data_IF_213345357420
#
_entry.id   IF_213345357420
#
_cell.length_a   1.000
_cell.length_b   1.000
_cell.length_c   1.000
_cell.angle_alpha   90.00
_cell.angle_beta   90.00
_cell.angle_gamma   90.00
#
_symmetry.space_group_name_H-M   'P 1'
#
loop_
_entity.id
_entity.type
_entity.pdbx_description
1 polymer ?
#
# COMPACT_ATOMS: atom_id res chain seq x y z
N UNK A 1 -8.21 -17.14 -30.97
CA UNK A 1 -7.49 -16.16 -30.24
C UNK A 1 -8.17 -16.59 -29.12
N UNK A 2 -7.30 -16.86 -27.91
CA UNK A 2 -7.68 -17.37 -27.04
C UNK A 2 -9.03 -17.19 -26.04
N UNK A 3 -9.28 -18.28 -25.17
CA UNK A 3 -10.35 -18.51 -24.40
C UNK A 3 -10.09 -17.44 -23.45
N UNK A 4 -10.55 -16.42 -22.71
CA UNK A 4 -10.48 -15.50 -22.04
C UNK A 4 -10.45 -15.85 -20.53
N UNK A 5 -8.97 -16.58 -20.35
CA UNK A 5 -8.78 -17.09 -19.03
C UNK A 5 -9.25 -16.53 -18.19
N UNK A 6 -9.82 -17.15 -17.15
CA UNK A 6 -10.29 -16.62 -15.69
C UNK A 6 -9.67 -16.17 -14.52
N UNK A 7 -8.33 -16.38 -15.24
CA UNK A 7 -7.01 -16.63 -14.26
C UNK A 7 -6.50 -14.96 -14.54
N UNK A 8 -6.59 -14.62 -15.48
CA UNK A 8 -6.39 -13.08 -16.24
C UNK A 8 -7.29 -11.91 -15.66
N UNK A 9 -8.68 -12.47 -15.43
CA UNK A 9 -9.81 -11.68 -14.78
C UNK A 9 -9.21 -11.23 -13.71
N UNK A 10 -9.08 -12.21 -12.69
CA UNK A 10 -8.49 -12.53 -11.19
C UNK A 10 -7.47 -11.18 -10.90
N UNK A 11 -5.96 -11.79 -12.16
CA UNK A 11 -4.92 -10.52 -11.30
C UNK A 11 -5.09 -9.32 -12.45
N UNK A 12 -5.90 -9.34 -13.36
CA UNK A 12 -6.32 -7.60 -13.67
C UNK A 12 -6.51 -6.98 -12.74
N UNK A 13 -7.87 -7.95 -11.48
CA UNK A 13 -8.52 -7.02 -10.33
C UNK A 13 -7.71 -6.98 -9.55
N UNK A 14 -6.58 -7.88 -9.04
CA UNK A 14 -5.71 -7.53 -7.98
C UNK A 14 -4.57 -6.77 -8.54
N UNK A 15 -4.03 -6.78 -9.64
CA UNK A 15 -3.03 -5.61 -10.03
C UNK A 15 -3.97 -3.95 -9.82
N UNK A 16 -5.16 -3.89 -10.56
CA UNK A 16 -5.86 -2.32 -9.58
C UNK A 16 -6.10 -2.47 -8.09
N UNK A 17 -5.82 -3.20 -7.47
CA UNK A 17 -6.13 -3.11 -5.97
C UNK A 17 -4.61 -2.62 -5.65
N UNK A 18 -3.76 -3.33 -6.51
CA UNK A 18 -1.95 -3.14 -5.82
C UNK A 18 -1.82 -1.54 -6.46
N UNK A 19 -2.25 -0.76 -7.73
CA UNK A 19 -1.99 0.15 -7.98
C UNK A 19 -3.12 1.30 -6.87
N UNK A 20 -4.37 0.90 -6.26
CA UNK A 20 -5.23 1.75 -5.88
C UNK A 20 -4.17 2.15 -3.80
N UNK A 21 -3.46 0.74 -3.76
CA UNK A 21 -2.58 0.97 -2.50
C UNK A 21 -1.49 1.70 -2.95
N UNK A 22 -0.97 1.99 -3.79
CA UNK A 22 0.60 2.71 -4.45
C UNK A 22 0.32 3.82 -4.66
N UNK A 23 -1.17 4.28 -5.06
CA UNK A 23 -1.56 5.76 -4.98
C UNK A 23 -2.00 6.03 -3.84
N UNK A 24 -2.45 5.56 -2.85
CA UNK A 24 -2.86 5.73 -1.36
C UNK A 24 -1.65 5.90 -0.17
N UNK A 25 -0.41 5.06 -0.89
CA UNK A 25 1.21 5.56 0.19
C UNK A 25 1.14 6.68 -0.82
N UNK A 26 1.13 7.11 -1.84
CA UNK A 26 1.84 8.43 -2.14
C UNK A 26 0.88 9.77 -1.67
N UNK A 27 -0.05 9.57 -1.82
CA UNK A 27 -1.12 10.25 -1.53
C UNK A 27 -0.62 10.35 0.38
N UNK A 28 -0.83 9.51 0.93
CA UNK A 28 -0.53 9.50 2.84
C UNK A 28 1.03 10.58 2.84
N UNK A 29 2.29 9.98 1.96
CA UNK A 29 3.22 10.50 2.15
C UNK A 29 3.60 11.78 2.04
N UNK A 30 3.23 11.93 0.71
CA UNK A 30 3.41 13.49 0.16
C UNK A 30 2.21 14.20 0.90
N UNK A 31 0.86 14.10 1.44
CA UNK A 31 0.12 14.65 2.17
C UNK A 31 0.81 15.24 3.60
N UNK A 32 1.21 13.95 4.44
CA UNK A 32 1.45 14.42 5.67
C UNK A 32 3.57 14.90 5.82
N UNK A 33 4.23 14.61 4.51
CA UNK A 33 5.66 14.91 4.06
C UNK A 33 5.52 16.74 3.77
N UNK A 34 4.53 16.82 3.36
CA UNK A 34 4.35 18.18 2.58
C UNK A 34 3.29 18.96 3.35
N UNK A 35 2.35 18.41 3.77
CA UNK A 35 1.44 19.08 4.49
C UNK A 35 1.73 19.38 5.93
N UNK A 36 2.28 18.25 6.65
CA UNK A 36 2.77 18.88 8.20
C UNK A 36 4.10 19.55 8.13
N UNK A 37 5.21 19.16 7.18
CA UNK A 37 6.21 19.63 6.51
C UNK A 37 6.56 20.88 6.45
N UNK A 38 5.39 21.88 5.77
CA UNK A 38 5.67 23.00 5.09
C UNK A 38 5.23 24.16 6.24
N UNK A 39 4.86 23.58 7.61
CA UNK A 39 4.95 24.30 8.54
C UNK A 39 5.88 25.59 9.26
N UNK A 40 6.13 26.01 10.56
CA UNK A 40 7.57 27.00 10.79
C UNK A 40 7.90 26.16 11.47
N UNK A 41 9.33 26.33 11.37
CA UNK A 41 10.33 24.71 12.31
C UNK A 41 9.79 25.33 13.45
N UNK A 42 9.35 26.19 13.74
CA UNK A 42 9.31 26.69 15.43
C UNK A 42 7.81 26.33 16.07
N UNK A 43 7.14 25.78 15.19
CA UNK A 43 6.25 25.13 15.79
C UNK A 43 6.27 23.50 15.66
N UNK A 44 7.00 23.21 14.83
CA UNK A 44 7.42 21.36 15.31
C UNK A 44 7.32 20.93 16.40
N UNK A 45 6.37 19.81 16.49
CA UNK A 45 6.73 18.99 18.10
C UNK A 45 7.75 17.81 17.54
N UNK A 46 8.27 17.93 18.43
CA UNK A 46 9.35 16.89 18.25
C UNK A 46 9.13 15.83 19.06
N UNK A 47 9.36 14.55 17.92
CA UNK A 47 9.07 13.61 18.81
C UNK A 47 10.07 12.70 18.78
N UNK A 48 10.74 12.36 19.80
CA UNK A 48 12.06 11.82 20.20
C UNK A 48 13.22 12.00 19.72
N UNK A 49 13.24 13.79 19.50
CA UNK A 49 13.96 14.73 18.93
C UNK A 49 13.80 14.44 17.30
N UNK A 50 13.01 13.99 16.84
CA UNK A 50 12.78 14.02 15.38
C UNK A 50 11.84 14.89 14.97
N UNK A 51 11.08 15.88 13.97
CA UNK A 51 10.36 16.33 13.71
C UNK A 51 8.61 15.49 13.42
N UNK A 52 7.58 15.72 14.31
CA UNK A 52 6.54 15.10 13.68
C UNK A 52 6.36 14.43 12.52
N UNK A 53 6.05 15.78 11.31
CA UNK A 53 6.21 15.38 10.42
C UNK A 53 6.72 13.94 9.79
N UNK A 54 8.36 13.95 10.36
CA UNK A 54 9.02 12.90 9.38
C UNK A 54 8.78 11.54 10.98
N UNK A 55 8.14 11.78 11.40
CA UNK A 55 7.64 10.53 12.37
C UNK A 55 6.47 9.92 11.87
N UNK A 56 5.75 10.39 11.44
CA UNK A 56 4.21 10.41 10.88
C UNK A 56 4.68 10.36 9.57
N UNK A 57 5.30 10.42 8.71
CA UNK A 57 5.23 10.24 7.05
C UNK A 57 6.22 9.04 7.61
N UNK A 58 7.06 8.67 7.86
CA UNK A 58 8.22 7.55 8.01
C UNK A 58 8.09 6.39 9.00
N UNK A 59 7.41 6.42 10.31
CA UNK A 59 7.06 5.81 11.04
C UNK A 59 5.87 4.81 10.94
N UNK A 60 4.81 5.91 11.51
CA UNK A 60 3.65 5.48 10.71
C UNK A 60 2.70 5.55 9.47
N UNK A 61 3.36 6.34 8.80
CA UNK A 61 3.30 5.79 7.05
C UNK A 61 3.83 4.44 7.17
N UNK A 62 4.84 3.73 7.49
CA UNK A 62 5.74 2.65 7.20
C UNK A 62 4.15 1.41 7.72
N UNK A 63 4.14 1.48 8.87
CA UNK A 63 3.10 0.78 9.84
C UNK A 63 2.06 0.26 8.83
N UNK A 64 1.34 1.59 8.59
CA UNK A 64 -0.37 1.98 8.09
C UNK A 64 -0.50 1.04 6.66
N UNK A 65 1.05 1.37 5.69
CA UNK A 65 1.15 0.45 4.87
C UNK A 65 1.36 -1.01 4.94
N UNK A 66 2.01 -1.22 5.85
CA UNK A 66 2.46 -2.86 6.17
C UNK A 66 1.23 -3.59 6.65
N UNK A 67 0.40 -2.85 7.53
CA UNK A 67 -1.30 -3.35 7.92
C UNK A 67 -1.94 -3.44 6.84
N UNK A 68 -2.10 -1.89 5.96
CA UNK A 68 -2.85 -1.99 4.48
C UNK A 68 -2.25 -3.46 3.52
N UNK A 69 -1.42 -3.46 3.46
CA UNK A 69 -0.97 -4.77 2.53
C UNK A 69 -1.46 -6.17 3.30
N UNK A 70 -0.88 -6.04 4.47
CA UNK A 70 -1.76 -7.69 5.23
C UNK A 70 -3.14 -7.75 5.23
N UNK A 71 -3.71 -6.94 5.11
CA UNK A 71 -5.62 -6.83 4.73
C UNK A 71 -5.59 -6.91 4.00
N UNK A 72 -5.61 -6.05 2.24
CA UNK A 72 -5.67 -6.65 1.05
C UNK A 72 -5.19 -8.15 0.65
N UNK A 73 -4.22 -8.55 1.09
CA UNK A 73 -3.27 -10.19 1.04
C UNK A 73 -4.00 -10.76 1.51
N UNK A 74 -4.64 -10.85 2.84
CA UNK A 74 -5.38 -11.56 3.35
C UNK A 74 -7.13 -11.82 2.76
N UNK A 75 -7.69 -10.31 2.72
CA UNK A 75 -9.10 -10.28 1.94
C UNK A 75 -9.47 -10.34 0.65
N UNK A 76 -8.69 -9.65 -0.15
CA UNK A 76 -8.66 -9.79 -1.41
C UNK A 76 -8.34 -10.54 -2.27
N UNK A 77 -6.90 -10.90 -1.78
CA UNK A 77 -6.06 -12.02 -2.35
C UNK A 77 -7.16 -13.23 -2.36
N UNK A 78 -7.39 -14.03 -3.30
CA UNK A 78 -8.06 -15.41 -3.49
C UNK A 78 -6.86 -16.19 -3.46
N UNK A 79 -6.84 -17.02 -2.92
CA UNK A 79 -6.26 -18.38 -3.22
C UNK A 79 -5.92 -18.89 -4.51
N UNK A 80 -5.43 -18.80 -5.61
CA UNK A 80 -5.78 -19.25 -7.10
C UNK A 80 -5.48 -21.23 -6.59
N UNK A 81 -5.85 -21.77 -6.82
CA UNK A 81 -5.03 -22.93 -7.19
C UNK A 81 -4.04 -23.06 -7.80
N UNK A 82 -3.01 -23.05 -7.80
CA UNK A 82 -1.73 -24.01 -8.85
C UNK A 82 -2.48 -24.67 -9.33
N UNK A 83 -3.34 -25.14 -10.45
CA UNK A 83 -4.15 -26.17 -10.77
C UNK A 83 -2.27 -26.86 -11.06
N UNK A 84 -2.27 -28.32 -10.95
CA UNK A 84 -0.76 -29.28 -11.19
C UNK A 84 -1.58 -29.29 -12.53
N UNK A 85 -0.79 -28.66 -13.72
CA UNK A 85 -0.83 -29.10 -15.01
C UNK A 85 0.65 -30.25 -15.04
N UNK A 86 -0.14 -31.19 -14.60
CA UNK A 86 1.47 -32.29 -13.92
C UNK A 86 0.54 -33.58 -14.22
N UNK A 87 -0.54 -33.72 -14.04
CA UNK A 87 -0.89 -35.78 -14.10
C UNK A 87 -1.80 -36.13 -14.81
N UNK A 88 -2.29 -36.10 -16.24
CA UNK A 88 -2.14 -37.58 -16.92
C UNK A 88 -1.72 -37.74 -18.26
#
# INVERSE_FOLDING_TARGET
MEETDWRFKIAHREAWIGVGLAIFNFIWWFGFAYGLGSRPVEEYSYIFGLPDWFFYSCVVGFVLICVLVIVIVKFFFTEVPFDEEGDV
#
